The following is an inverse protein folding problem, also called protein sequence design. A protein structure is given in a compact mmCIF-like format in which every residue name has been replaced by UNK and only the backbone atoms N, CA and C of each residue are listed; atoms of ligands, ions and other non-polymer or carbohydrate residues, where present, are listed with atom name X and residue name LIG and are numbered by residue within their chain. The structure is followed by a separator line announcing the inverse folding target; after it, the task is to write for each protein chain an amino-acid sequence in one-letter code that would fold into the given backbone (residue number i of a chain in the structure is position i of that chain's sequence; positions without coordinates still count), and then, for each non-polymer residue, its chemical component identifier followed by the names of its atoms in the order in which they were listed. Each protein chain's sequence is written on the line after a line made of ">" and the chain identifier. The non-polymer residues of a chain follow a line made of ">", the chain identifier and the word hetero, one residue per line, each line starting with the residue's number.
data_IF_594155684239
#
_entry.id   IF_594155684239
#
_cell.length_a   1.000
_cell.length_b   1.000
_cell.length_c   1.000
_cell.angle_alpha   90.00
_cell.angle_beta   90.00
_cell.angle_gamma   90.00
#
_symmetry.space_group_name_H-M   'P 1'
#
loop_
_entity.id
_entity.type
_entity.pdbx_description
1 polymer ?
#
# COMPACT_ATOMS: atom_id res chain seq x y z
N UNK A 1 1.42 -74.16 17.99
CA UNK A 1 2.90 -73.68 17.75
C UNK A 1 3.50 -73.26 16.68
N UNK A 2 2.96 -71.60 16.11
CA UNK A 2 3.71 -71.56 14.62
C UNK A 2 3.09 -69.88 15.04
N UNK A 3 3.37 -69.41 15.13
CA UNK A 3 3.55 -67.53 15.56
C UNK A 3 5.03 -67.11 15.08
N UNK A 4 4.96 -66.95 13.80
CA UNK A 4 6.07 -66.26 12.65
C UNK A 4 6.41 -64.99 13.23
N UNK A 5 7.58 -64.67 14.19
CA UNK A 5 8.39 -63.66 13.38
C UNK A 5 7.63 -62.36 12.69
N UNK A 6 8.09 -61.68 14.01
CA UNK A 6 8.13 -60.20 13.81
C UNK A 6 9.58 -59.58 13.64
N UNK A 7 9.69 -59.59 12.17
CA UNK A 7 10.97 -58.49 11.82
C UNK A 7 10.93 -57.57 12.08
N UNK A 8 11.51 -57.24 12.75
CA UNK A 8 13.19 -56.41 12.64
C UNK A 8 12.88 -54.98 12.46
N UNK A 9 13.27 -54.14 13.10
CA UNK A 9 13.95 -53.16 12.88
C UNK A 9 13.70 -51.63 12.27
N UNK A 10 13.49 -50.14 13.43
CA UNK A 10 13.05 -49.08 12.95
C UNK A 10 15.15 -48.71 11.97
N UNK A 11 15.54 -48.22 11.15
CA UNK A 11 16.16 -47.35 10.94
C UNK A 11 16.10 -45.94 10.50
N UNK A 12 16.36 -45.00 11.70
CA UNK A 12 17.06 -43.35 10.82
C UNK A 12 15.61 -43.03 10.49
N UNK A 13 15.17 -41.79 10.95
CA UNK A 13 14.56 -40.47 10.28
C UNK A 13 15.40 -39.84 10.83
N UNK A 14 16.41 -40.10 9.64
CA UNK A 14 17.20 -38.55 9.17
C UNK A 14 16.94 -37.82 8.13
N UNK A 15 16.37 -36.50 8.03
CA UNK A 15 16.56 -35.44 7.99
C UNK A 15 15.71 -34.16 7.88
N UNK A 16 16.45 -32.69 8.25
CA UNK A 16 16.79 -32.03 7.37
C UNK A 16 16.03 -30.41 8.41
N UNK A 17 16.19 -29.75 9.34
CA UNK A 17 15.95 -28.82 9.80
C UNK A 17 15.48 -27.96 8.83
N UNK A 18 14.56 -27.68 8.57
CA UNK A 18 14.10 -26.38 7.68
C UNK A 18 13.99 -25.09 8.83
N UNK A 19 15.09 -24.54 8.50
CA UNK A 19 15.10 -23.23 9.41
C UNK A 19 13.63 -21.92 8.01
N UNK A 20 13.15 -22.20 8.88
CA UNK A 20 12.03 -21.01 7.96
C UNK A 20 12.32 -19.53 8.16
N UNK A 21 13.36 -19.03 7.20
CA UNK A 21 13.64 -17.96 7.43
C UNK A 21 12.32 -16.83 7.54
N UNK A 22 12.49 -16.00 8.90
CA UNK A 22 11.43 -15.30 9.36
C UNK A 22 11.67 -13.93 8.14
N UNK A 23 10.62 -13.89 6.99
CA UNK A 23 10.23 -13.11 6.31
C UNK A 23 10.16 -11.73 7.34
N UNK A 24 10.60 -10.66 7.69
CA UNK A 24 11.05 -9.64 8.61
C UNK A 24 10.07 -8.59 7.88
N UNK A 25 9.18 -8.34 7.13
CA UNK A 25 8.56 -7.13 6.33
C UNK A 25 8.43 -6.48 7.93
N UNK A 26 8.95 -5.54 8.19
CA UNK A 26 8.41 -4.30 8.52
C UNK A 26 8.22 -3.20 7.86
N UNK A 27 6.76 -3.35 7.41
CA UNK A 27 5.75 -2.59 7.04
C UNK A 27 5.90 -1.60 7.72
N UNK A 28 6.67 -0.14 7.74
CA UNK A 28 6.10 0.92 7.85
C UNK A 28 5.04 1.11 7.31
N UNK A 29 3.76 1.13 7.92
CA UNK A 29 2.68 1.64 7.96
C UNK A 29 2.25 3.29 7.87
N UNK A 30 2.77 3.97 6.83
CA UNK A 30 2.39 5.09 6.46
C UNK A 30 0.82 5.86 7.02
N UNK A 31 0.51 6.11 8.27
CA UNK A 31 -0.77 6.03 8.45
C UNK A 31 -0.99 7.65 7.35
N UNK A 32 -1.80 7.91 6.58
CA UNK A 32 -1.97 8.71 5.67
C UNK A 32 -2.81 9.47 6.76
N UNK A 33 -2.66 10.55 7.66
CA UNK A 33 -3.44 11.89 8.24
C UNK A 33 -4.66 11.80 7.47
N UNK A 34 -6.03 11.01 7.66
CA UNK A 34 -7.37 11.56 7.40
C UNK A 34 -7.52 12.82 7.62
N UNK A 35 -7.37 14.02 6.68
CA UNK A 35 -8.26 15.59 6.82
C UNK A 35 -9.62 15.05 7.26
N UNK A 36 -9.94 15.06 8.54
CA UNK A 36 -11.52 15.32 9.16
C UNK A 36 -11.60 16.80 9.08
N UNK A 37 -12.18 17.24 7.64
CA UNK A 37 -12.86 18.33 7.38
C UNK A 37 -14.07 18.95 8.27
N UNK A 38 -13.82 19.93 9.06
CA UNK A 38 -14.56 20.48 9.85
C UNK A 38 -16.11 20.07 9.78
N UNK A 39 -16.58 19.33 11.11
CA UNK A 39 -18.15 18.99 10.91
C UNK A 39 -18.47 18.63 12.50
N UNK A 40 -18.67 19.65 13.15
CA UNK A 40 -19.22 19.39 14.91
C UNK A 40 -18.52 18.46 15.79
N UNK A 41 -18.34 18.90 16.63
CA UNK A 41 -19.13 18.39 17.93
C UNK A 41 -18.36 17.50 18.82
N UNK A 42 -17.58 17.49 19.73
CA UNK A 42 -17.68 16.68 20.80
C UNK A 42 -17.45 15.35 20.59
N UNK A 43 -15.68 15.03 21.01
CA UNK A 43 -15.61 13.98 22.23
C UNK A 43 -14.06 13.89 22.03
N UNK A 44 -14.15 15.37 22.92
CA UNK A 44 -12.42 15.92 23.98
C UNK A 44 -12.71 15.01 25.04
N UNK A 45 -12.69 13.76 25.49
CA UNK A 45 -13.07 13.35 26.89
C UNK A 45 -12.00 12.54 26.75
N UNK A 46 -10.75 12.13 27.14
CA UNK A 46 -9.91 11.31 27.92
C UNK A 46 -8.69 11.89 27.80
N UNK A 47 -7.88 12.52 28.88
CA UNK A 47 -6.38 12.54 29.39
C UNK A 47 -6.30 14.03 29.98
N UNK A 48 -6.02 14.40 31.12
CA UNK A 48 -5.50 15.04 32.37
C UNK A 48 -3.80 15.35 31.53
N UNK A 49 -3.87 16.84 30.72
CA UNK A 49 -2.46 16.75 29.97
C UNK A 49 -2.66 17.80 29.09
N UNK A 50 -2.49 19.41 29.43
CA UNK A 50 -1.99 20.44 29.14
C UNK A 50 -0.61 20.07 28.52
N UNK A 51 -0.39 19.48 27.75
CA UNK A 51 0.83 19.98 26.54
C UNK A 51 0.45 20.87 25.66
N UNK A 52 0.82 21.92 26.06
CA UNK A 52 0.99 23.38 24.79
C UNK A 52 0.85 22.66 23.62
N UNK A 53 0.12 22.72 22.87
CA UNK A 53 -0.17 22.68 21.98
C UNK A 53 0.96 24.25 21.06
N UNK A 54 2.19 23.34 21.18
CA UNK A 54 3.57 24.13 19.67
C UNK A 54 2.98 24.50 19.07
N UNK A 55 2.92 25.49 18.60
CA UNK A 55 2.37 25.89 16.97
C UNK A 55 3.62 25.43 16.60
N UNK A 56 3.09 24.62 15.79
CA UNK A 56 3.49 23.94 14.46
C UNK A 56 3.32 25.33 13.28
N UNK A 57 4.63 25.77 13.10
CA UNK A 57 5.05 26.73 12.65
C UNK A 57 4.19 26.15 10.86
N UNK A 58 2.79 26.55 10.31
CA UNK A 58 2.47 26.01 9.38
C UNK A 58 3.83 26.13 7.79
N UNK A 59 4.22 25.33 8.06
CA UNK A 59 5.87 25.14 7.13
C UNK A 59 4.74 26.10 5.92
N UNK A 60 5.00 27.13 5.53
CA UNK A 60 4.27 27.17 4.24
C UNK A 60 4.46 26.32 2.98
N UNK A 61 3.47 25.91 2.75
CA UNK A 61 4.27 25.03 1.16
C UNK A 61 4.51 25.99 -0.09
N UNK A 62 5.85 25.99 -0.43
CA UNK A 62 6.01 26.85 -1.89
C UNK A 62 5.67 26.02 -2.86
N UNK A 63 4.79 26.51 -3.51
CA UNK A 63 3.87 26.27 -4.42
C UNK A 63 4.58 26.94 -5.78
N UNK A 64 5.32 25.81 -6.76
CA UNK A 64 5.90 25.88 -7.77
C UNK A 64 5.52 26.72 -8.89
N UNK A 65 5.43 27.66 -9.25
CA UNK A 65 4.96 27.74 -10.58
C UNK A 65 5.20 26.66 -11.84
N UNK A 66 3.58 26.50 -12.66
CA UNK A 66 3.52 25.11 -13.79
C UNK A 66 4.06 26.07 -15.01
N UNK A 67 5.24 25.04 -15.67
CA UNK A 67 5.47 25.74 -16.96
C UNK A 67 4.11 25.51 -18.16
N UNK A 68 3.93 26.85 -18.89
CA UNK A 68 2.87 26.65 -19.89
C UNK A 68 3.06 26.26 -20.80
N UNK A 69 4.87 26.33 -21.23
CA UNK A 69 5.19 26.07 -22.96
C UNK A 69 4.76 24.84 -22.74
N UNK A 70 4.22 24.65 -23.94
CA UNK A 70 3.84 22.88 -24.70
C UNK A 70 5.29 22.30 -25.03
N UNK A 71 6.01 23.04 -26.02
CA UNK A 71 7.24 22.19 -26.22
C UNK A 71 8.09 21.69 -24.91
N UNK A 72 7.84 21.95 -23.85
CA UNK A 72 8.87 21.88 -22.43
C UNK A 72 7.89 20.82 -21.88
N UNK A 73 6.72 20.57 -21.69
CA UNK A 73 5.94 19.85 -21.33
C UNK A 73 6.07 18.37 -21.91
N UNK A 74 5.93 18.35 -23.31
CA UNK A 74 6.23 16.99 -24.24
C UNK A 74 7.81 16.62 -24.59
N UNK A 75 8.71 17.04 -23.79
CA UNK A 75 9.37 16.24 -24.22
C UNK A 75 10.61 16.06 -22.48
N UNK A 76 9.86 17.19 -21.66
CA UNK A 76 10.49 17.18 -20.32
C UNK A 76 9.31 16.61 -19.50
N UNK A 77 9.59 16.24 -17.48
CA UNK A 77 9.04 15.65 -16.68
C UNK A 77 9.08 16.67 -15.70
N UNK A 78 8.42 17.79 -16.55
CA UNK A 78 8.35 18.99 -15.36
C UNK A 78 7.93 18.72 -13.99
N UNK A 79 9.21 19.29 -12.84
CA UNK A 79 8.67 18.98 -12.06
C UNK A 79 9.45 17.47 -10.92
N UNK A 80 9.94 17.16 -11.99
CA UNK A 80 10.94 15.57 -11.83
C UNK A 80 11.92 16.27 -10.74
N UNK A 81 12.77 17.27 -10.67
CA UNK A 81 14.09 18.23 -10.15
C UNK A 81 13.36 18.84 -9.17
N UNK A 82 14.00 18.19 -7.37
CA UNK A 82 13.77 18.85 -6.68
C UNK A 82 14.62 19.68 -6.36
N UNK A 83 15.93 19.76 -6.66
CA UNK A 83 17.35 20.51 -5.96
C UNK A 83 17.43 21.52 -7.07
N UNK A 84 18.01 22.96 -6.21
CA UNK A 84 17.87 24.07 -6.86
C UNK A 84 18.81 24.27 -8.42
N UNK A 85 19.83 23.07 -8.18
CA UNK A 85 20.38 23.36 -9.56
C UNK A 85 20.39 22.02 -9.94
N UNK A 86 20.24 22.12 -11.45
CA UNK A 86 19.62 21.07 -12.46
C UNK A 86 18.39 21.00 -13.54
N UNK A 87 19.06 20.14 -14.39
CA UNK A 87 17.64 20.25 -15.33
C UNK A 87 16.50 19.15 -15.10
N UNK A 88 15.42 19.15 -15.28
CA UNK A 88 14.21 18.33 -15.30
C UNK A 88 14.89 16.70 -16.58
N UNK A 89 14.04 15.71 -15.91
CA UNK A 89 14.31 14.46 -17.07
C UNK A 89 13.77 14.56 -18.20
N UNK A 90 14.52 14.45 -19.23
CA UNK A 90 14.02 14.58 -20.56
C UNK A 90 13.39 12.81 -20.80
N UNK A 91 12.32 13.38 -21.36
CA UNK A 91 11.57 11.86 -21.83
C UNK A 91 12.15 11.37 -23.44
N UNK A 92 12.32 9.83 -22.88
CA UNK A 92 12.98 9.22 -24.09
C UNK A 92 12.40 8.48 -25.59
N UNK A 93 12.57 7.94 -25.98
CA UNK A 93 11.68 6.99 -26.94
C UNK A 93 11.41 5.99 -26.67
N UNK A 94 9.95 5.56 -26.65
CA UNK A 94 8.73 4.19 -25.99
C UNK A 94 9.94 2.91 -26.01
N UNK A 95 10.93 2.69 -26.60
CA UNK A 95 11.87 1.53 -27.24
C UNK A 95 12.74 1.28 -25.81
N UNK A 96 13.18 2.64 -24.87
CA UNK A 96 13.96 2.23 -24.01
C UNK A 96 12.87 1.93 -22.95
N UNK A 97 11.84 2.23 -22.79
CA UNK A 97 11.22 2.04 -21.52
C UNK A 97 10.51 0.59 -21.55
N UNK A 98 10.73 -0.40 -20.53
CA UNK A 98 10.53 -1.65 -20.60
C UNK A 98 8.55 -1.98 -20.94
N UNK A 99 8.12 -3.22 -21.81
CA UNK A 99 7.32 -3.66 -22.22
C UNK A 99 6.10 -3.52 -21.01
N UNK A 100 6.72 -4.01 -19.92
CA UNK A 100 5.51 -3.88 -18.53
C UNK A 100 4.62 -2.15 -18.71
N UNK A 101 5.39 -1.36 -18.90
CA UNK A 101 5.31 -0.24 -18.43
C UNK A 101 3.46 0.17 -19.55
N UNK A 102 3.52 -0.31 -20.74
CA UNK A 102 2.58 -0.18 -21.68
C UNK A 102 1.32 -1.15 -21.49
N UNK A 103 1.43 -2.30 -20.46
CA UNK A 103 0.94 -2.94 -19.91
C UNK A 103 -0.22 -3.16 -18.79
N UNK A 104 0.39 -1.46 -18.59
CA UNK A 104 -0.48 -0.69 -16.63
C UNK A 104 -1.88 -0.35 -17.20
N UNK A 105 -2.62 -1.02 -16.59
CA UNK A 105 -4.30 -0.26 -16.46
C UNK A 105 -4.51 1.38 -15.84
N UNK A 106 -4.16 1.78 -16.83
CA UNK A 106 -4.30 3.68 -16.73
C UNK A 106 -5.82 3.83 -16.78
N UNK A 107 -6.85 2.97 -16.41
CA UNK A 107 -8.50 3.50 -16.38
C UNK A 107 -9.13 3.28 -15.23
N UNK A 108 -10.31 2.91 -15.44
CA UNK A 108 -10.87 2.47 -14.17
C UNK A 108 -10.29 1.30 -13.22
N UNK A 109 -10.02 1.26 -12.28
CA UNK A 109 -9.86 0.17 -11.32
C UNK A 109 -11.18 -1.02 -11.44
N UNK A 110 -10.63 -2.24 -11.74
CA UNK A 110 -11.43 -3.14 -12.18
C UNK A 110 -12.27 -4.03 -11.38
N UNK A 111 -13.86 -4.02 -11.13
CA UNK A 111 -14.84 -4.63 -10.20
C UNK A 111 -14.38 -6.12 -9.77
N UNK A 112 -15.36 -6.28 -8.91
CA UNK A 112 -15.16 -7.52 -8.26
C UNK A 112 -15.65 -8.75 -9.67
N UNK A 113 -16.39 -8.49 -10.28
CA UNK A 113 -17.13 -9.26 -11.00
C UNK A 113 -15.95 -9.70 -12.48
N UNK A 114 -15.06 -8.19 -12.48
CA UNK A 114 -14.37 -8.87 -14.01
C UNK A 114 -13.02 -9.57 -13.49
N UNK A 115 -12.71 -9.55 -12.57
CA UNK A 115 -11.80 -10.25 -11.44
C UNK A 115 -11.31 -11.76 -11.41
N UNK A 116 -10.67 -12.35 -11.69
CA UNK A 116 -10.20 -14.23 -11.34
C UNK A 116 -10.40 -14.30 -10.36
N UNK A 117 -11.17 -15.43 -9.69
CA UNK A 117 -11.00 -15.72 -8.18
C UNK A 117 -9.83 -16.42 -7.61
N UNK A 118 -9.08 -17.17 -8.91
CA UNK A 118 -7.83 -17.72 -8.58
C UNK A 118 -6.95 -16.87 -8.28
N UNK A 119 -7.30 -15.16 -8.62
CA UNK A 119 -6.07 -14.75 -8.50
C UNK A 119 -5.92 -13.83 -6.90
N UNK A 120 -4.60 -13.28 -5.80
CA UNK A 120 -4.55 -12.69 -5.00
C UNK A 120 -5.52 -11.73 -5.27
N UNK A 121 -5.44 -10.54 -6.44
CA UNK A 121 -5.82 -9.48 -6.47
C UNK A 121 -7.45 -9.33 -6.49
N UNK A 122 -8.25 -10.15 -7.04
CA UNK A 122 -9.93 -10.87 -6.08
C UNK A 122 -9.98 -10.30 -4.93
N UNK A 123 -9.21 -11.54 -4.16
CA UNK A 123 -9.54 -11.58 -2.79
C UNK A 123 -9.10 -10.20 -1.96
N UNK A 124 -8.13 -9.44 -2.27
CA UNK A 124 -7.84 -8.06 -1.66
C UNK A 124 -9.15 -7.41 -1.64
N UNK A 125 -9.79 -6.94 -3.35
CA UNK A 125 -11.00 -6.28 -3.24
C UNK A 125 -12.27 -7.21 -2.46
N UNK A 126 -12.20 -8.31 -2.54
CA UNK A 126 -13.26 -8.96 -1.96
C UNK A 126 -12.92 -8.75 -0.36
N UNK A 127 -12.12 -8.74 0.47
CA UNK A 127 -11.88 -8.08 1.73
C UNK A 127 -12.05 -6.77 1.87
N UNK A 128 -11.61 -5.90 0.81
CA UNK A 128 -12.21 -4.56 0.69
C UNK A 128 -13.58 -4.11 0.87
N UNK A 129 -14.30 -4.87 0.17
CA UNK A 129 -15.27 -4.44 -0.02
C UNK A 129 -16.17 -5.15 1.38
N UNK A 130 -15.79 -6.08 1.81
CA UNK A 130 -16.41 -6.90 3.18
C UNK A 130 -16.38 -5.34 4.23
N UNK A 131 -14.90 -4.76 4.20
CA UNK A 131 -14.75 -3.96 5.48
C UNK A 131 -15.66 -2.96 4.75
N UNK A 132 -15.63 -2.12 4.20
CA UNK A 132 -16.36 -1.27 3.76
C UNK A 132 -18.18 -1.52 4.22
N UNK A 133 -19.04 -2.60 3.89
CA UNK A 133 -19.77 -3.13 4.52
C UNK A 133 -19.95 -3.19 5.99
N UNK A 134 -19.19 -3.94 6.67
CA UNK A 134 -18.67 -3.61 8.12
C UNK A 134 -18.78 -2.14 8.82
N UNK A 135 -18.03 -1.52 8.16
CA UNK A 135 -17.98 -0.21 8.89
C UNK A 135 -19.11 0.59 8.41
N UNK A 136 -19.86 0.37 7.31
CA UNK A 136 -21.48 0.99 7.00
C UNK A 136 -22.36 0.65 8.41
N UNK A 137 -22.44 -0.66 8.02
CA UNK A 137 -23.31 -1.62 9.42
C UNK A 137 -23.03 -0.84 10.45
N UNK A 138 -21.74 -0.73 11.12
CA UNK A 138 -21.25 -0.29 12.36
C UNK A 138 -21.37 1.33 12.54
N UNK A 139 -21.43 2.25 11.57
CA UNK A 139 -21.80 3.58 11.08
C UNK A 139 -23.50 3.40 11.59
N UNK A 140 -24.69 2.30 10.96
CA UNK A 140 -26.19 2.39 11.13
C UNK A 140 -26.38 1.90 12.78
N UNK A 141 -25.60 1.07 13.38
CA UNK A 141 -25.64 0.90 14.56
C UNK A 141 -25.66 1.76 15.64
N UNK A 142 -26.71 2.41 16.29
CA UNK A 142 -27.21 3.16 17.33
C UNK A 142 -26.72 2.22 18.73
N UNK A 143 -25.47 2.67 19.44
CA UNK A 143 -24.93 2.54 20.59
C UNK A 143 -24.70 0.86 20.69
#
# INVERSE_FOLDING_TARGET
>A
MYSGMLQQLLPLRSMLTTQLANFHTKGACYAAAKKTTTAAGGVMGLGKGKKKAGKLTAMEKKEMPVETDPHKLVNYVCGSNIYTTGEDVKIKPDSEYPEWLWSLNTGAAPRIEDLDPETKQYWIRVRAAGMRRNNKLRSLRKF
#
